data_IF_001201407528
#
_entry.id   IF_001201407528
#
_cell.length_a   1.000
_cell.length_b   1.000
_cell.length_c   1.000
_cell.angle_alpha   90.00
_cell.angle_beta   90.00
_cell.angle_gamma   90.00
#
_symmetry.space_group_name_H-M   'P 1'
#
loop_
_entity.id
_entity.type
_entity.pdbx_description
1 polymer ?
#
# COMPACT_ATOMS: atom_id res chain seq x y z
N UNK A 1 -12.09 15.90 -11.60
CA UNK A 1 -11.55 14.78 -10.94
C UNK A 1 -10.14 14.64 -10.79
N UNK A 2 -9.49 14.55 -9.58
CA UNK A 2 -8.12 14.85 -9.39
C UNK A 2 -7.07 14.17 -10.00
N UNK A 3 -6.16 14.12 -10.68
CA UNK A 3 -5.34 12.71 -10.84
C UNK A 3 -4.72 12.53 -9.32
N UNK A 4 -4.20 11.32 -9.42
CA UNK A 4 -3.13 10.84 -8.57
C UNK A 4 -1.69 11.35 -8.87
N UNK A 5 -1.72 12.38 -7.74
CA UNK A 5 -0.01 12.63 -7.89
C UNK A 5 0.80 11.94 -6.65
N UNK A 6 1.48 11.10 -7.21
CA UNK A 6 2.77 10.25 -6.52
C UNK A 6 3.69 11.18 -6.13
N UNK A 7 4.49 11.08 -5.29
CA UNK A 7 5.40 11.64 -4.62
C UNK A 7 6.39 10.66 -4.09
N UNK A 8 7.68 11.30 -4.93
CA UNK A 8 8.60 10.08 -4.42
C UNK A 8 10.01 11.11 -3.25
N UNK A 9 10.23 9.82 -2.47
CA UNK A 9 11.03 10.54 -1.25
C UNK A 9 12.33 9.64 -1.78
N UNK A 10 13.15 10.54 -1.57
CA UNK A 10 14.57 9.59 -2.06
C UNK A 10 15.70 10.67 -1.35
N UNK A 11 17.09 10.16 -1.01
CA UNK A 11 18.41 10.34 -1.01
C UNK A 11 18.41 10.85 0.33
N UNK A 12 17.60 10.40 1.33
CA UNK A 12 17.65 10.33 2.61
C UNK A 12 16.64 8.83 2.98
N UNK A 13 17.31 8.17 4.32
CA UNK A 13 16.68 6.68 4.99
C UNK A 13 14.95 7.50 5.83
N UNK A 14 13.95 7.05 5.64
CA UNK A 14 12.96 6.65 6.80
C UNK A 14 12.27 5.47 6.96
N UNK A 15 12.07 5.94 8.58
CA UNK A 15 11.53 4.54 8.79
C UNK A 15 10.22 4.53 8.61
N UNK A 16 9.86 2.93 8.52
CA UNK A 16 8.29 2.22 8.90
C UNK A 16 7.89 2.99 9.96
N UNK A 17 7.07 3.97 10.25
CA UNK A 17 5.87 3.97 11.48
C UNK A 17 5.13 2.79 11.59
N UNK A 18 4.29 2.68 10.32
CA UNK A 18 3.67 1.67 10.04
C UNK A 18 3.11 1.54 8.29
N UNK A 19 2.81 -0.05 8.24
CA UNK A 19 2.52 -0.67 6.88
C UNK A 19 1.71 -1.62 7.30
N UNK A 20 -0.02 -0.81 6.50
CA UNK A 20 -0.93 -1.67 6.81
C UNK A 20 -1.72 -2.07 5.25
N UNK A 21 -2.59 -3.06 5.70
CA UNK A 21 -3.35 -2.87 4.12
C UNK A 21 -3.68 -5.08 4.01
N UNK A 22 -3.61 -5.42 2.63
CA UNK A 22 -4.39 -6.85 2.80
C UNK A 22 -3.98 -7.11 1.31
N UNK A 23 -3.52 -8.21 1.07
CA UNK A 23 -3.49 -9.10 -0.26
C UNK A 23 -5.01 -9.36 -0.49
N UNK A 24 -5.37 -9.78 -1.71
CA UNK A 24 -6.89 -9.56 -2.42
C UNK A 24 -6.15 -10.28 -4.23
N UNK A 25 -7.58 -10.52 -4.27
CA UNK A 25 -7.35 -11.14 -5.59
C UNK A 25 -7.78 -10.03 -6.76
N UNK A 26 -7.21 -9.77 -7.76
CA UNK A 26 -7.41 -9.58 -9.44
C UNK A 26 -7.46 -10.23 -10.46
N UNK A 27 -8.52 -10.63 -11.19
CA UNK A 27 -8.26 -11.31 -12.41
C UNK A 27 -7.81 -13.08 -11.98
N UNK A 28 -7.76 -13.76 -10.50
CA UNK A 28 -7.20 -14.76 -9.90
C UNK A 28 -5.39 -14.04 -10.01
N UNK A 29 -4.93 -13.42 -9.70
CA UNK A 29 -3.99 -13.27 -9.53
C UNK A 29 -3.72 -11.84 -7.98
N UNK A 30 -2.54 -12.16 -7.26
CA UNK A 30 -2.31 -11.44 -6.12
C UNK A 30 -2.36 -9.90 -6.05
N UNK A 31 -2.61 -9.31 -5.66
CA UNK A 31 -3.02 -7.66 -5.24
C UNK A 31 -2.86 -7.12 -4.15
N UNK A 32 -1.97 -6.73 -4.15
CA UNK A 32 -1.62 -5.61 -2.65
C UNK A 32 -1.77 -4.83 -2.67
N UNK A 33 -2.38 -4.25 -1.40
CA UNK A 33 -3.26 -2.91 -1.50
C UNK A 33 -2.59 -2.46 0.29
N UNK A 34 -1.45 -1.63 0.42
CA UNK A 34 -0.80 -0.76 0.93
C UNK A 34 -0.88 0.63 1.30
N UNK A 35 -0.88 1.02 3.01
CA UNK A 35 -0.69 2.16 2.95
C UNK A 35 0.11 2.21 4.17
N UNK A 36 1.57 3.44 4.03
CA UNK A 36 2.04 3.39 4.75
C UNK A 36 2.51 4.89 5.44
N UNK A 37 2.97 4.79 6.84
CA UNK A 37 3.31 6.06 7.03
C UNK A 37 5.01 6.12 7.35
N UNK A 38 5.65 7.06 6.75
CA UNK A 38 7.34 6.85 7.04
C UNK A 38 7.47 8.31 8.31
N UNK A 39 8.46 7.97 8.74
CA UNK A 39 9.13 9.13 9.67
C UNK A 39 10.26 9.48 9.32
N UNK A 40 10.64 11.17 9.02
CA UNK A 40 11.98 11.48 8.61
C UNK A 40 12.81 11.41 9.99
N UNK A 41 13.84 12.39 9.93
CA UNK A 41 15.42 12.25 10.90
C UNK A 41 14.63 13.85 12.20
N UNK A 42 13.93 14.12 11.54
CA UNK A 42 13.21 15.21 12.42
C UNK A 42 11.85 15.01 12.75
N UNK A 43 11.15 13.94 12.58
CA UNK A 43 10.11 13.13 13.67
C UNK A 43 8.99 14.07 12.43
N UNK A 44 8.92 14.11 11.63
CA UNK A 44 7.81 14.34 10.86
C UNK A 44 7.82 13.18 9.83
N UNK A 45 5.97 13.01 9.85
CA UNK A 45 5.86 11.78 9.16
C UNK A 45 5.00 11.78 7.92
N UNK A 46 4.90 11.11 6.82
CA UNK A 46 4.32 11.14 5.91
C UNK A 46 3.74 9.64 4.98
N UNK A 47 2.11 10.37 5.36
CA UNK A 47 1.45 8.91 4.30
C UNK A 47 1.25 8.87 3.32
N UNK A 48 0.35 7.68 3.15
CA UNK A 48 -0.71 7.52 1.94
C UNK A 48 -0.51 6.44 1.16
N UNK A 49 -1.24 6.04 0.23
CA UNK A 49 -0.58 4.99 -0.70
C UNK A 49 0.53 4.60 -1.33
N UNK A 50 0.48 3.09 -0.36
CA UNK A 50 2.68 3.08 -0.92
C UNK A 50 2.28 2.51 -2.79
N UNK A 51 2.84 2.86 -3.65
CA UNK A 51 3.17 2.30 -4.80
C UNK A 51 4.12 1.37 -4.84
N UNK A 52 5.68 1.81 -4.12
CA UNK A 52 6.90 1.00 -4.08
C UNK A 52 7.40 1.69 -3.46
N UNK A 53 8.55 0.65 -2.78
CA UNK A 53 9.67 1.30 -1.32
C UNK A 53 11.27 0.02 -2.18
N UNK A 54 12.11 0.78 -1.68
CA UNK A 54 13.27 -0.05 -1.12
C UNK A 54 13.71 0.12 -0.31
N UNK A 55 13.83 -1.59 1.14
CA UNK A 55 14.41 -1.70 2.18
C UNK A 55 15.09 -1.75 2.06
N UNK A 56 15.84 -0.95 2.71
CA UNK A 56 17.50 -0.54 3.06
C UNK A 56 17.81 -1.80 4.28
N UNK A 57 17.11 -2.00 5.40
CA UNK A 57 18.12 -2.65 6.56
C UNK A 57 17.17 -3.87 6.28
N UNK A 58 16.16 -3.55 7.02
CA UNK A 58 15.19 -4.75 7.19
C UNK A 58 13.71 -4.24 6.95
N UNK A 59 12.59 -4.79 6.94
CA UNK A 59 10.91 -4.79 7.03
C UNK A 59 10.46 -5.96 7.79
N UNK A 60 9.95 -6.22 8.74
CA UNK A 60 9.49 -6.88 9.58
C UNK A 60 7.90 -6.68 9.14
N UNK A 61 7.10 -7.65 8.94
CA UNK A 61 5.72 -8.02 7.97
C UNK A 61 5.08 -9.48 9.00
N UNK A 62 3.75 -8.81 9.56
CA UNK A 62 3.16 -10.29 10.37
C UNK A 62 2.04 -10.16 9.18
N UNK A 63 1.71 -11.49 8.68
CA UNK A 63 0.79 -11.76 7.99
C UNK A 63 -0.26 -12.45 8.08
N UNK A 64 -1.38 -12.03 8.59
CA UNK A 64 -2.59 -12.76 9.27
C UNK A 64 -3.90 -13.11 7.88
N UNK A 65 -3.47 -14.36 8.00
CA UNK A 65 -4.44 -15.23 6.84
C UNK A 65 -6.08 -15.21 7.12
N UNK A 66 -7.06 -14.83 6.06
CA UNK A 66 -8.09 -14.80 6.05
C UNK A 66 -8.95 -16.26 5.54
N UNK A 67 -9.60 -16.98 5.99
CA UNK A 67 -10.57 -17.98 5.46
C UNK A 67 -11.30 -18.02 4.18
N UNK A 68 -11.49 -16.68 4.15
CA UNK A 68 -12.46 -16.20 2.83
C UNK A 68 -11.49 -15.50 1.88
N UNK A 69 -11.30 -16.12 0.42
CA UNK A 69 -11.03 -15.39 -0.43
C UNK A 69 -12.06 -13.96 -1.05
N UNK A 70 -11.21 -13.29 -0.75
CA UNK A 70 -11.51 -11.61 -1.65
C UNK A 70 -11.15 -11.21 -2.68
N UNK A 71 -11.96 -11.17 -4.32
CA UNK A 71 -11.82 -10.99 -4.95
C UNK A 71 -11.88 -9.54 -5.25
N UNK A 72 -11.38 -8.99 -6.36
CA UNK A 72 -11.94 -7.44 -7.17
C UNK A 72 -12.05 -7.36 -8.37
N UNK A 73 -13.46 -6.44 -8.56
CA UNK A 73 -13.80 -6.42 -9.45
C UNK A 73 -13.95 -4.51 -10.13
N UNK A 74 -13.17 -4.26 -11.31
CA UNK A 74 -13.05 -3.16 -12.26
C UNK A 74 -14.29 -2.01 -11.64
N UNK A 75 -14.22 -1.12 -11.27
CA UNK A 75 -15.51 0.05 -11.29
C UNK A 75 -15.11 1.00 -12.30
N UNK A 76 -16.01 1.17 -13.30
CA UNK A 76 -15.77 1.87 -14.65
C UNK A 76 -15.83 3.36 -14.13
N UNK A 77 -16.53 3.91 -13.13
CA UNK A 77 -17.45 5.30 -12.39
C UNK A 77 -15.83 5.66 -11.71
N UNK A 78 -15.33 5.07 -10.87
CA UNK A 78 -13.72 5.37 -10.29
C UNK A 78 -12.47 4.70 -11.20
N UNK A 79 -12.92 4.31 -11.42
CA UNK A 79 -11.59 3.80 -12.40
C UNK A 79 -10.23 2.71 -11.95
N UNK A 80 -10.91 2.14 -10.88
CA UNK A 80 -10.27 1.19 -9.65
C UNK A 80 -11.00 -0.11 -9.27
N UNK A 81 -10.32 -0.88 -8.62
CA UNK A 81 -10.58 -2.29 -7.96
C UNK A 81 -10.87 -1.95 -6.88
N UNK A 82 -12.48 -2.56 -6.23
CA UNK A 82 -13.34 -2.25 -5.35
C UNK A 82 -13.01 -4.03 -4.97
N UNK A 83 -13.28 -4.17 -3.63
CA UNK A 83 -13.39 -5.80 -3.23
C UNK A 83 -14.92 -6.12 -3.58
N UNK A 84 -15.16 -7.61 -4.24
CA UNK A 84 -16.45 -7.86 -4.89
C UNK A 84 -16.25 -9.02 -3.59
N UNK A 85 -17.70 -8.06 -2.89
CA UNK A 85 -18.24 -9.84 -1.92
C UNK A 85 -19.25 -10.36 -2.17
#
# INVERSE_FOLDING_TARGET
KGEYLPKRFSGKNYEIVSLNGNISLVEDKPFVHLHIMLGDSDYRTFGGHLGSAVVDITCEIAINMSDSVINRKFNNEFKVNFWDF
#
